data_IF_831111681945
#
_entry.id   IF_831111681945
#
_cell.length_a   1.000
_cell.length_b   1.000
_cell.length_c   1.000
_cell.angle_alpha   90.00
_cell.angle_beta   90.00
_cell.angle_gamma   90.00
#
_symmetry.space_group_name_H-M   'P 1'
#
loop_
_entity.id
_entity.type
_entity.pdbx_description
1 polymer ?
#
# COMPACT_ATOMS: atom_id res chain seq x y z
N UNK A 1 15.66 -11.65 -9.32
CA UNK A 1 15.12 -11.34 -9.06
C UNK A 1 13.78 -11.08 -8.76
N UNK A 2 13.47 -11.04 -8.74
CA UNK A 2 12.55 -11.13 -8.18
C UNK A 2 11.73 -11.51 -8.29
N UNK A 3 11.58 -11.72 -8.88
CA UNK A 3 10.67 -11.92 -9.11
C UNK A 3 9.29 -11.91 -8.92
N UNK A 4 9.07 -11.50 -8.54
CA UNK A 4 7.72 -11.50 -8.58
C UNK A 4 7.30 -12.51 -7.78
N UNK A 5 6.96 -12.43 -7.46
CA UNK A 5 6.34 -12.69 -6.80
C UNK A 5 5.11 -12.39 -6.74
N UNK A 6 4.36 -11.64 -6.83
CA UNK A 6 2.90 -11.22 -7.03
C UNK A 6 1.81 -11.92 -6.37
N UNK A 7 2.56 -13.86 -6.83
CA UNK A 7 1.41 -15.00 -6.71
C UNK A 7 1.69 -14.90 -4.96
N UNK A 8 2.74 -14.74 -4.55
CA UNK A 8 2.92 -15.43 -3.30
C UNK A 8 2.83 -14.04 -2.40
N UNK A 9 2.47 -12.87 -2.75
CA UNK A 9 1.93 -11.62 -1.59
C UNK A 9 0.56 -12.31 -1.12
N UNK A 10 0.83 -11.61 -0.01
CA UNK A 10 -0.19 -12.04 1.24
C UNK A 10 -1.68 -10.60 0.80
N UNK A 11 -2.53 -10.80 1.46
CA UNK A 11 -3.68 -9.94 0.74
C UNK A 11 -3.58 -8.60 2.07
N UNK A 12 -2.72 -8.89 3.07
CA UNK A 12 -2.31 -7.39 3.16
C UNK A 12 -1.17 -6.75 2.28
N UNK A 13 -0.30 -7.66 2.12
CA UNK A 13 0.60 -6.71 1.31
C UNK A 13 0.31 -6.42 -0.11
N UNK A 14 -0.95 -7.23 -0.55
CA UNK A 14 -1.06 -6.53 -2.17
C UNK A 14 -2.65 -5.46 -1.43
N UNK A 15 -3.12 -5.27 -0.46
CA UNK A 15 -3.60 -4.08 0.20
C UNK A 15 -2.72 -3.09 0.46
N UNK A 16 -1.55 -3.22 0.61
CA UNK A 16 -0.90 -2.12 0.77
C UNK A 16 -0.16 -1.64 0.25
N UNK A 17 0.67 -2.35 -1.43
CA UNK A 17 0.96 -2.01 -2.25
C UNK A 17 -0.05 -1.76 -3.00
N UNK A 18 -1.23 -1.47 -3.51
CA UNK A 18 -2.17 -0.92 -4.11
C UNK A 18 -2.31 0.51 -3.25
N UNK A 19 -2.36 0.14 -1.54
CA UNK A 19 -2.67 2.25 -1.17
C UNK A 19 -1.29 2.81 -1.57
N UNK A 20 0.16 2.24 -1.79
CA UNK A 20 0.94 3.09 -1.77
C UNK A 20 1.02 3.48 -3.19
N UNK A 21 0.53 2.62 -4.04
CA UNK A 21 0.72 3.07 -5.67
C UNK A 21 0.08 3.98 -5.63
N UNK A 22 -1.30 4.12 -5.17
CA UNK A 22 -2.60 4.79 -5.15
C UNK A 22 -1.99 6.56 -4.53
N UNK A 23 -1.54 6.53 -3.72
CA UNK A 23 -0.76 7.49 -2.98
C UNK A 23 0.34 8.01 -3.96
N UNK A 24 0.89 7.42 -4.69
CA UNK A 24 2.09 7.64 -5.64
C UNK A 24 1.86 8.72 -6.67
N UNK A 25 0.42 7.94 -6.89
CA UNK A 25 -0.49 8.89 -8.49
C UNK A 25 -0.83 9.92 -7.85
N UNK A 26 -1.02 10.19 -6.71
CA UNK A 26 -2.27 11.20 -5.96
C UNK A 26 -3.49 10.88 -6.75
N UNK A 27 -4.38 9.70 -6.67
CA UNK A 27 -5.66 9.05 -7.11
C UNK A 27 -5.86 9.28 -5.46
N UNK A 28 -6.63 10.11 -4.86
CA UNK A 28 -7.45 9.97 -3.62
C UNK A 28 -8.35 10.07 -3.46
N UNK A 29 -9.25 9.97 -4.08
CA UNK A 29 -10.15 9.38 -4.88
C UNK A 29 -10.64 7.91 -4.06
N UNK A 30 -9.27 7.08 -4.88
CA UNK A 30 -9.13 5.77 -5.16
C UNK A 30 -8.71 4.90 -4.09
N UNK A 31 -7.66 6.21 -3.12
CA UNK A 31 -6.73 5.49 -1.75
C UNK A 31 -7.90 5.47 -0.67
N UNK A 32 -9.07 6.31 -0.76
CA UNK A 32 -10.04 6.03 0.43
C UNK A 32 -10.44 4.36 0.69
N UNK A 33 -11.18 4.04 -0.58
CA UNK A 33 -11.34 2.27 -0.37
C UNK A 33 -10.70 1.54 -0.01
N UNK A 34 -9.48 2.09 -0.61
CA UNK A 34 -8.32 1.13 -0.93
C UNK A 34 -7.77 0.86 0.39
N UNK A 35 -7.58 1.64 1.35
CA UNK A 35 -7.15 2.11 2.70
C UNK A 35 -8.52 0.98 3.87
N UNK A 36 -9.58 1.41 3.45
CA UNK A 36 -10.53 0.73 4.17
C UNK A 36 -10.32 -1.29 3.77
N UNK A 37 -9.74 -1.21 2.52
CA UNK A 37 -9.93 -2.58 2.53
C UNK A 37 -8.53 -3.02 3.03
N UNK A 38 -7.29 -2.23 2.87
CA UNK A 38 -6.12 -3.02 3.33
C UNK A 38 -6.56 -3.13 5.37
N UNK A 39 -6.98 -2.16 5.52
CA UNK A 39 -7.70 -2.94 6.78
C UNK A 39 -8.14 -3.58 7.49
N UNK A 40 -9.10 -4.06 6.34
CA UNK A 40 -9.75 -5.07 6.35
C UNK A 40 -9.19 -6.35 6.84
N UNK A 41 -8.09 -6.11 5.37
CA UNK A 41 -7.47 -7.35 5.21
C UNK A 41 -5.87 -7.56 6.43
N UNK A 42 -6.28 -6.73 7.29
CA UNK A 42 -5.31 -7.11 8.39
C UNK A 42 -4.34 -5.75 8.48
N UNK A 43 -4.06 -5.09 7.44
CA UNK A 43 -3.02 -4.19 7.78
C UNK A 43 -3.21 -3.26 8.67
N UNK A 44 -2.49 -2.56 9.71
CA UNK A 44 -2.72 -1.55 10.75
C UNK A 44 -1.93 -0.58 10.43
N UNK A 45 -2.91 0.64 10.89
CA UNK A 45 -2.54 2.18 10.37
C UNK A 45 -1.33 2.50 10.49
N UNK A 46 0.15 1.93 11.49
CA UNK A 46 1.01 1.98 11.45
C UNK A 46 1.96 1.92 10.19
N UNK A 47 1.29 0.48 9.52
CA UNK A 47 1.87 -0.33 8.60
C UNK A 47 1.64 0.98 7.45
N UNK A 48 1.13 1.60 7.50
CA UNK A 48 0.42 2.47 6.42
C UNK A 48 0.91 3.77 6.64
N UNK A 49 1.46 4.25 8.15
CA UNK A 49 1.96 5.53 8.29
C UNK A 49 3.50 5.03 7.67
N UNK A 50 4.33 3.97 7.81
CA UNK A 50 5.55 3.63 7.63
C UNK A 50 5.42 3.75 5.96
N UNK A 51 4.64 3.08 5.57
CA UNK A 51 4.78 2.78 4.24
C UNK A 51 4.77 3.74 3.10
N UNK A 52 4.12 4.93 3.93
CA UNK A 52 3.59 6.24 3.21
C UNK A 52 4.80 7.27 3.36
N UNK A 53 5.57 6.99 4.72
CA UNK A 53 6.72 7.85 4.98
C UNK A 53 7.77 7.34 3.86
N UNK A 54 7.91 5.83 3.88
CA UNK A 54 9.57 5.39 3.18
C UNK A 54 8.78 6.04 1.55
N UNK A 55 7.81 6.32 1.28
CA UNK A 55 7.37 6.60 -0.21
C UNK A 55 7.49 8.06 -0.60
N UNK A 56 7.33 8.53 0.36
CA UNK A 56 7.92 10.29 0.77
C UNK A 56 9.02 10.08 0.60
N UNK A 57 9.91 9.38 1.39
CA UNK A 57 11.47 9.55 1.68
C UNK A 57 11.97 9.26 0.04
N UNK A 58 11.28 8.63 -1.01
CA UNK A 58 12.07 8.15 -1.72
C UNK A 58 11.91 9.34 -2.88
N UNK A 59 10.54 9.80 -2.87
CA UNK A 59 10.51 10.80 -3.89
C UNK A 59 10.07 12.26 -3.37
N UNK A 60 10.87 12.62 -2.35
CA UNK A 60 10.72 13.85 -2.06
C UNK A 60 12.60 14.44 -1.41
#
# INVERSE_FOLDING_TARGET
MVTANAQTLTERQKGLAACACLMAQGDMNRLEPAVRMALDNGVTINELKEAFSQLYAYTG
#
